data_IF_561554559917
#
_entry.id   IF_561554559917
#
_cell.length_a   1.000
_cell.length_b   1.000
_cell.length_c   1.000
_cell.angle_alpha   90.00
_cell.angle_beta   90.00
_cell.angle_gamma   90.00
#
_symmetry.space_group_name_H-M   'P 1'
#
loop_
_entity.id
_entity.type
_entity.pdbx_description
1 polymer ?
#
# COMPACT_ATOMS: atom_id res chain seq x y z
N UNK A 1 -1.40 -38.35 -2.34
CA UNK A 1 -0.39 -37.21 -0.86
C UNK A 1 0.54 -36.46 -1.61
N UNK A 2 1.43 -36.71 -2.37
CA UNK A 2 2.24 -35.93 -3.24
C UNK A 2 1.47 -34.62 -3.94
N UNK A 3 0.24 -34.29 -4.48
CA UNK A 3 -0.48 -33.20 -5.37
C UNK A 3 -0.75 -31.98 -4.46
N UNK A 4 -1.31 -32.20 -3.16
CA UNK A 4 -1.08 -31.90 -2.05
C UNK A 4 -0.24 -31.15 -1.06
N UNK A 5 0.72 -31.40 -0.91
CA UNK A 5 2.41 -30.95 -1.02
C UNK A 5 2.57 -30.00 -1.92
N UNK A 6 2.51 -29.68 -2.58
CA UNK A 6 2.95 -28.77 -4.04
C UNK A 6 2.11 -27.74 -4.18
N UNK A 7 1.06 -27.74 -4.12
CA UNK A 7 -0.37 -26.67 -3.89
C UNK A 7 -0.30 -25.82 -2.54
N UNK A 8 0.07 -26.52 -1.85
CA UNK A 8 0.49 -26.02 -0.44
C UNK A 8 2.11 -25.20 -0.06
N UNK A 9 2.73 -25.66 -1.18
CA UNK A 9 3.99 -25.04 -1.32
C UNK A 9 3.88 -23.78 -2.13
N UNK A 10 3.11 -24.00 -3.60
CA UNK A 10 3.09 -22.87 -4.24
C UNK A 10 2.03 -21.98 -3.69
N UNK A 11 0.99 -22.28 -2.89
CA UNK A 11 0.47 -21.14 -2.48
C UNK A 11 1.59 -20.13 -1.03
N UNK A 12 1.91 -21.21 -0.47
CA UNK A 12 2.86 -20.34 0.61
C UNK A 12 3.86 -19.61 -0.50
N UNK A 13 4.69 -19.89 -1.34
CA UNK A 13 5.75 -19.13 -1.94
C UNK A 13 4.58 -17.84 -2.63
N UNK A 14 3.81 -18.00 -3.35
CA UNK A 14 2.57 -16.84 -3.56
C UNK A 14 2.49 -15.87 -2.42
N UNK A 15 2.06 -16.35 -1.22
CA UNK A 15 2.07 -15.35 -0.34
C UNK A 15 2.82 -14.39 0.26
N UNK A 16 3.81 -15.12 0.25
CA UNK A 16 5.76 -14.48 0.77
C UNK A 16 6.08 -13.69 -0.74
N UNK A 17 5.65 -14.45 -2.21
CA UNK A 17 6.12 -12.90 -2.54
C UNK A 17 5.29 -11.73 -2.75
N UNK A 18 4.14 -11.82 -1.91
CA UNK A 18 3.14 -10.76 -2.12
C UNK A 18 3.33 -9.92 -0.97
N UNK A 19 3.45 -10.71 0.32
CA UNK A 19 4.14 -9.50 1.58
C UNK A 19 5.26 -9.38 1.49
N UNK A 20 6.11 -9.74 0.65
CA UNK A 20 7.42 -9.61 0.23
C UNK A 20 7.84 -8.30 -0.36
N UNK A 21 6.94 -7.87 -1.45
CA UNK A 21 6.24 -6.59 -2.51
C UNK A 21 7.52 -7.11 -3.54
N UNK A 22 7.78 -8.92 -4.08
CA UNK A 22 9.24 -8.33 -4.28
C UNK A 22 8.79 -8.92 -5.75
N UNK A 23 7.29 -9.05 -6.40
CA UNK A 23 7.51 -8.78 -7.55
C UNK A 23 6.43 -7.49 -8.20
N UNK A 24 6.65 -6.92 -9.46
CA UNK A 24 6.30 -5.98 -10.07
C UNK A 24 4.52 -6.27 -10.01
N UNK A 25 3.36 -7.47 -10.16
CA UNK A 25 2.27 -7.85 -9.71
C UNK A 25 1.99 -7.91 -8.58
N UNK A 26 3.06 -8.13 -7.49
CA UNK A 26 2.50 -8.07 -6.27
C UNK A 26 2.57 -6.43 -5.96
N UNK A 27 3.52 -5.76 -6.27
CA UNK A 27 3.48 -4.66 -5.65
C UNK A 27 2.15 -3.63 -6.31
N UNK A 28 1.57 -4.08 -7.52
CA UNK A 28 0.35 -3.36 -8.32
C UNK A 28 -0.68 -3.96 -6.85
N UNK A 29 -0.73 -4.98 -7.14
CA UNK A 29 -2.12 -5.71 -6.54
C UNK A 29 -2.25 -5.04 -4.85
N UNK A 30 -1.30 -5.03 -4.12
CA UNK A 30 -0.83 -4.87 -2.67
C UNK A 30 -1.01 -3.21 -2.76
N UNK A 31 -0.51 -2.21 -3.38
CA UNK A 31 -0.56 -0.97 -3.41
C UNK A 31 -1.96 -0.19 -3.85
N UNK A 32 -2.47 -1.34 -4.65
CA UNK A 32 -4.05 -0.73 -5.54
C UNK A 32 -4.96 -1.00 -4.65
N UNK A 33 -5.25 -2.49 -3.74
CA UNK A 33 -5.89 -2.75 -3.09
C UNK A 33 -5.98 -1.68 -1.64
N UNK A 34 -5.06 -1.69 -1.14
CA UNK A 34 -4.63 -0.36 0.02
C UNK A 34 -5.41 0.83 -0.70
N UNK A 35 -5.19 1.35 -1.51
CA UNK A 35 -5.45 2.74 -2.22
C UNK A 35 -6.89 2.60 -2.23
N UNK A 36 -7.60 1.27 -2.78
CA UNK A 36 -8.74 1.43 -2.68
C UNK A 36 -9.57 1.14 -1.52
N UNK A 37 -9.14 0.30 -0.74
CA UNK A 37 -9.23 0.30 0.84
C UNK A 37 -9.58 1.70 1.32
N UNK A 38 -8.09 2.82 1.45
CA UNK A 38 -8.43 3.76 2.01
C UNK A 38 -9.36 4.51 0.98
N UNK A 39 -9.62 4.62 0.21
CA UNK A 39 -10.90 5.70 -0.78
C UNK A 39 -12.44 5.08 -0.25
N UNK A 40 -12.46 4.22 -0.03
CA UNK A 40 -13.55 3.53 0.29
C UNK A 40 -13.96 3.66 1.96
N UNK A 41 -13.13 3.83 2.52
CA UNK A 41 -13.44 3.81 4.33
C UNK A 41 -12.95 5.63 4.38
N UNK A 42 -14.29 5.96 4.97
CA UNK A 42 -14.18 7.50 5.17
C UNK A 42 -13.07 7.71 6.21
N UNK A 43 -12.70 8.66 5.82
CA UNK A 43 -11.39 9.54 6.66
C UNK A 43 -11.65 9.77 8.49
N UNK A 44 -13.18 10.11 8.32
CA UNK A 44 -13.56 9.75 9.72
C UNK A 44 -13.37 8.71 10.98
N UNK A 45 -13.58 7.58 10.46
CA UNK A 45 -13.30 6.28 10.96
C UNK A 45 -12.27 5.44 11.48
N UNK A 46 -10.82 6.60 10.35
CA UNK A 46 -9.65 6.19 10.78
C UNK A 46 -8.99 6.21 12.33
N UNK A 47 -9.32 7.02 13.13
CA UNK A 47 -9.37 7.66 14.52
C UNK A 47 -9.76 6.80 15.81
N UNK A 48 -10.45 5.78 14.86
CA UNK A 48 -11.51 4.30 15.83
C UNK A 48 -10.48 3.27 15.50
N UNK A 49 -9.57 3.02 14.72
CA UNK A 49 -8.67 2.41 14.98
C UNK A 49 -7.61 2.41 15.68
N UNK A 50 -6.69 1.39 16.34
CA UNK A 50 -5.55 1.20 17.25
C UNK A 50 -4.68 1.88 17.10
N UNK A 51 -3.94 3.41 17.81
CA UNK A 51 -2.63 3.73 17.71
C UNK A 51 -1.62 3.39 17.65
N UNK A 52 -1.28 2.69 16.74
CA UNK A 52 -0.44 1.40 16.73
C UNK A 52 1.75 2.08 16.47
N UNK A 53 1.63 3.18 16.61
CA UNK A 53 2.89 3.97 16.87
C UNK A 53 3.50 3.67 18.58
N UNK A 54 4.50 2.90 18.39
CA UNK A 54 4.92 2.42 19.73
C UNK A 54 5.60 4.00 20.25
N UNK A 55 6.24 4.52 19.08
CA UNK A 55 7.04 5.60 19.90
C UNK A 55 5.94 6.74 20.24
N UNK A 56 4.78 6.85 19.88
CA UNK A 56 3.27 7.48 20.43
C UNK A 56 3.42 7.88 21.37
N UNK A 57 2.94 6.10 21.81
CA UNK A 57 2.61 5.57 22.96
C UNK A 57 3.80 6.33 24.26
N UNK A 58 4.95 6.65 23.73
CA UNK A 58 6.01 6.26 24.09
C UNK A 58 6.11 8.37 24.23
N UNK A 59 5.05 9.17 23.81
CA UNK A 59 5.13 10.65 23.70
C UNK A 59 5.78 10.98 22.39
N UNK A 60 7.02 10.48 21.94
CA UNK A 60 7.13 11.07 20.62
C UNK A 60 6.77 10.64 19.45
N UNK A 61 6.67 11.87 18.60
CA UNK A 61 5.87 12.02 17.74
C UNK A 61 6.99 11.85 16.06
N UNK A 62 6.88 10.45 15.55
CA UNK A 62 7.42 10.44 14.77
C UNK A 62 6.46 10.70 13.67
N UNK A 63 7.99 11.33 11.97
CA UNK A 63 7.22 11.85 11.12
C UNK A 63 6.67 11.07 10.17
N UNK A 64 5.92 9.50 10.48
CA UNK A 64 5.31 8.54 9.87
C UNK A 64 3.88 8.38 10.07
N UNK A 65 3.84 9.12 11.78
CA UNK A 65 2.31 9.50 12.41
C UNK A 65 1.45 10.02 11.28
N UNK A 66 -0.27 9.45 11.77
CA UNK A 66 -1.13 10.15 10.53
C UNK A 66 -0.91 10.12 9.21
N UNK A 67 0.09 8.82 8.77
CA UNK A 67 0.03 8.74 6.93
C UNK A 67 -1.15 8.21 6.43
N UNK A 68 -1.74 7.59 7.10
CA UNK A 68 -2.94 6.78 6.57
C UNK A 68 -4.12 8.03 6.48
N UNK A 69 -3.93 8.77 7.53
CA UNK A 69 -5.05 9.49 7.76
C UNK A 69 -4.90 10.68 6.54
N UNK A 70 -3.94 11.12 6.04
CA UNK A 70 -3.29 11.91 5.43
C UNK A 70 -3.78 11.39 4.15
N UNK A 71 -3.01 10.13 3.87
CA UNK A 71 -3.37 9.25 2.69
C UNK A 71 -4.82 9.12 2.12
N UNK A 72 -5.57 8.89 3.24
CA UNK A 72 -7.41 8.65 3.07
C UNK A 72 -7.80 10.45 2.44
N UNK A 73 -7.28 11.45 3.37
CA UNK A 73 -8.01 12.68 3.28
C UNK A 73 -7.58 13.09 1.99
N UNK A 74 -6.33 12.82 1.33
CA UNK A 74 -5.56 12.95 -0.05
C UNK A 74 -6.95 12.33 -1.41
N UNK A 75 -7.13 11.05 -0.33
CA UNK A 75 -7.77 10.17 -2.02
C UNK A 75 -9.58 10.61 -2.01
N UNK A 76 -9.56 11.49 -0.85
CA UNK A 76 -11.60 12.12 -0.89
C UNK A 76 -11.05 13.37 -1.34
N UNK A 77 -10.07 14.26 -1.78
CA UNK A 77 -10.11 14.97 -2.15
C UNK A 77 -9.86 16.49 -1.21
N UNK A 78 -9.57 16.14 0.21
CA UNK A 78 -9.48 17.20 1.33
C UNK A 78 -7.84 16.90 1.51
N UNK A 79 -7.35 18.18 0.25
CA UNK A 79 -5.87 18.47 0.46
C UNK A 79 -5.32 19.12 1.52
N UNK A 80 -6.70 20.00 2.36
CA UNK A 80 -6.35 21.13 3.55
C UNK A 80 -6.19 20.08 4.67
N UNK A 81 -6.45 18.96 5.04
CA UNK A 81 -6.73 17.95 6.10
C UNK A 81 -5.46 16.96 5.58
N UNK A 82 -5.37 16.36 4.35
CA UNK A 82 -4.23 16.04 4.25
C UNK A 82 -2.55 16.72 4.82
N UNK A 83 -2.13 17.54 4.20
CA UNK A 83 -1.56 18.72 4.48
C UNK A 83 -1.47 18.69 6.28
N UNK A 84 -2.22 18.79 7.07
CA UNK A 84 -2.16 18.86 8.27
C UNK A 84 -1.91 17.50 9.16
N UNK A 85 -2.17 16.45 8.23
CA UNK A 85 -2.17 15.09 9.00
C UNK A 85 -0.36 15.05 8.61
N UNK A 86 -0.32 15.07 7.43
CA UNK A 86 0.99 14.75 7.33
C UNK A 86 1.31 15.15 5.78
N UNK A 87 2.51 16.39 5.98
CA UNK A 87 2.66 16.72 4.29
C UNK A 87 3.37 15.76 3.51
N UNK A 88 4.33 14.52 3.80
CA UNK A 88 4.93 13.91 3.49
C UNK A 88 3.78 12.98 2.32
N UNK A 89 2.94 12.93 3.03
CA UNK A 89 2.03 12.47 1.49
C UNK A 89 1.60 12.46 0.58
N UNK A 90 1.60 13.65 0.02
CA UNK A 90 2.21 13.91 -1.10
C UNK A 90 3.51 13.45 -1.86
N UNK A 91 4.20 13.55 -1.76
CA UNK A 91 5.77 13.29 -1.54
C UNK A 91 5.65 11.02 -1.98
N UNK A 92 5.00 10.87 -0.98
CA UNK A 92 4.86 9.48 -0.67
C UNK A 92 3.24 9.36 -2.43
N UNK A 93 2.37 9.77 -2.34
CA UNK A 93 2.02 9.29 -3.79
C UNK A 93 2.30 9.40 -4.80
N UNK A 94 3.07 10.51 -5.21
CA UNK A 94 3.88 10.54 -5.89
C UNK A 94 5.10 9.53 -6.51
N UNK A 95 5.57 8.65 -5.14
CA UNK A 95 6.46 7.82 -5.31
C UNK A 95 5.57 6.89 -5.62
N UNK A 96 4.51 6.23 -4.70
CA UNK A 96 3.62 5.17 -4.96
C UNK A 96 3.55 5.19 -6.75
N UNK A 97 3.01 6.27 -7.55
CA UNK A 97 2.81 6.72 -8.56
C UNK A 97 3.82 6.10 -9.35
N UNK A 98 4.77 6.41 -9.58
CA UNK A 98 6.02 6.23 -10.38
C UNK A 98 5.75 4.82 -10.46
N UNK A 99 6.30 4.02 -8.95
CA UNK A 99 6.43 2.64 -8.88
C UNK A 99 5.10 1.76 -9.84
N UNK A 100 4.30 2.38 -9.46
CA UNK A 100 2.61 1.63 -10.34
C UNK A 100 2.77 2.22 -12.01
N UNK A 101 3.15 3.23 -12.49
CA UNK A 101 3.29 3.04 -13.58
C UNK A 101 4.96 2.23 -14.25
N UNK A 102 5.72 2.61 -13.38
CA UNK A 102 7.03 1.59 -13.86
C UNK A 102 6.82 0.11 -14.16
N UNK A 103 6.17 0.24 -12.79
CA UNK A 103 5.50 -1.84 -12.76
C UNK A 103 4.09 -2.43 -13.72
N UNK A 104 3.28 -1.54 -13.89
CA UNK A 104 2.50 -1.41 -14.92
C UNK A 104 3.05 -1.75 -16.35
N UNK A 105 4.21 -0.41 -16.60
CA UNK A 105 4.64 -1.14 -18.41
C UNK A 105 5.82 -2.24 -18.17
N UNK A 106 6.43 -2.83 -16.82
CA UNK A 106 7.43 -3.64 -17.13
C UNK A 106 6.27 -4.79 -17.38
N UNK A 107 4.96 -4.95 -16.75
CA UNK A 107 4.15 -5.98 -16.75
C UNK A 107 3.65 -6.44 -18.21
N UNK A 108 3.04 -4.83 -19.00
CA UNK A 108 2.87 -4.86 -20.22
C UNK A 108 3.67 -5.52 -21.34
N UNK A 109 5.23 -4.94 -21.10
CA UNK A 109 6.03 -5.23 -21.99
C UNK A 109 6.65 -6.74 -21.90
N UNK A 110 6.58 -7.50 -20.67
CA UNK A 110 6.73 -9.15 -20.86
C UNK A 110 5.73 -9.77 -21.36
N UNK A 111 4.31 -9.59 -20.88
CA UNK A 111 3.46 -10.19 -22.04
C UNK A 111 3.52 -10.11 -23.29
N UNK A 112 4.39 -8.71 -24.33
CA UNK A 112 4.80 -8.67 -25.70
C UNK A 112 5.43 -9.82 -25.78
N UNK A 113 6.37 -9.87 -25.26
CA UNK A 113 7.67 -10.37 -25.47
C UNK A 113 7.27 -12.20 -25.61
N UNK A 114 6.62 -12.65 -25.30
CA UNK A 114 6.07 -14.17 -24.72
C UNK A 114 4.65 -14.60 -25.32
N UNK A 115 5.15 -13.93 -27.13
CA UNK A 115 4.41 -14.96 -28.26
C UNK A 115 5.47 -15.67 -28.73
#
# INVERSE_FOLDING_TARGET
MATISRRIRSLCRGFVLLIGLSTPASRIIVFLSGILLLAVLPTAQLPLLPIRSLYAMAGFYPYSTGMTRALSSLLHGQFGAAWDFNPLVYLLAVVVAVILVKDVCTVYRKREFSF
#
